data_IF_381790428845
#
_entry.id   IF_381790428845
#
_cell.length_a   1.000
_cell.length_b   1.000
_cell.length_c   1.000
_cell.angle_alpha   90.00
_cell.angle_beta   90.00
_cell.angle_gamma   90.00
#
_symmetry.space_group_name_H-M   'P 1'
#
loop_
_entity.id
_entity.type
_entity.pdbx_description
1 polymer ?
#
# COMPACT_ATOMS: atom_id res chain seq x y z
N UNK A 1 1.19 20.44 19.71
CA UNK A 1 1.53 19.95 19.95
C UNK A 1 0.08 18.27 19.63
N UNK A 2 0.20 17.41 18.65
CA UNK A 2 -0.55 16.77 18.46
C UNK A 2 0.31 15.42 18.81
N UNK A 3 0.04 14.98 19.29
CA UNK A 3 0.94 13.33 20.23
C UNK A 3 -0.75 12.60 20.19
N UNK A 4 -0.53 11.28 19.29
CA UNK A 4 -1.36 10.24 19.46
C UNK A 4 -1.04 9.39 18.59
N UNK A 5 -0.16 9.39 17.29
CA UNK A 5 0.34 8.23 15.96
C UNK A 5 1.26 6.96 16.69
N UNK A 6 1.55 7.01 18.23
CA UNK A 6 1.88 6.38 19.25
C UNK A 6 1.53 4.86 19.08
N UNK A 7 0.18 5.13 19.04
CA UNK A 7 -0.97 3.98 19.00
C UNK A 7 -0.79 2.68 18.39
N UNK A 8 -0.55 3.02 16.99
CA UNK A 8 -0.55 2.10 16.18
C UNK A 8 1.43 0.81 15.64
N UNK A 9 1.99 1.03 17.10
CA UNK A 9 3.38 0.81 16.63
C UNK A 9 3.23 -1.07 17.13
N UNK A 10 2.08 -1.56 16.97
CA UNK A 10 2.01 -3.31 16.95
C UNK A 10 0.98 -3.31 16.08
N UNK A 11 0.65 -3.05 15.25
CA UNK A 11 -0.36 -2.95 14.37
C UNK A 11 0.37 -3.82 13.24
N UNK A 12 0.56 -5.30 12.80
CA UNK A 12 0.83 -6.11 11.89
C UNK A 12 -0.23 -5.98 10.75
N UNK A 13 -1.29 -6.14 10.50
CA UNK A 13 -2.08 -6.19 9.69
C UNK A 13 -3.28 -4.76 9.82
N UNK A 14 -3.21 -4.23 8.21
CA UNK A 14 -4.40 -3.03 8.17
C UNK A 14 -4.75 -3.99 6.67
N UNK A 15 -6.44 -3.74 6.84
CA UNK A 15 -7.12 -4.23 5.99
C UNK A 15 -8.41 -3.23 5.76
N UNK A 16 -8.51 -2.62 4.79
CA UNK A 16 -9.49 -1.31 4.42
C UNK A 16 -10.34 -1.69 3.32
N UNK A 17 -11.54 -1.91 3.39
CA UNK A 17 -12.25 -2.58 2.54
C UNK A 17 -13.93 -1.80 2.58
N UNK A 18 -14.29 -1.59 1.29
CA UNK A 18 -15.07 -1.11 0.95
C UNK A 18 -15.78 0.61 1.92
N UNK A 19 -15.39 1.34 1.31
CA UNK A 19 -15.40 2.77 2.28
C UNK A 19 -15.11 3.21 3.71
N UNK A 20 -14.11 1.99 3.79
CA UNK A 20 -13.24 1.77 5.34
C UNK A 20 -12.74 2.96 5.84
N UNK A 21 -11.71 3.69 4.12
CA UNK A 21 -11.63 4.94 4.20
C UNK A 21 -11.71 5.92 3.08
N UNK A 22 -11.62 7.23 3.45
CA UNK A 22 -12.76 7.43 2.28
C UNK A 22 -11.33 8.71 1.82
N UNK A 23 -10.74 9.07 0.54
CA UNK A 23 -9.79 9.95 0.64
C UNK A 23 -9.06 9.76 -0.55
N UNK A 24 -9.34 10.73 -1.62
CA UNK A 24 -8.46 10.65 -3.17
C UNK A 24 -6.78 10.87 -2.78
N UNK A 25 -6.14 11.03 -1.37
CA UNK A 25 -4.66 10.94 -1.38
C UNK A 25 -4.88 10.34 0.17
N UNK A 26 -3.47 9.50 -0.11
CA UNK A 26 -2.53 8.58 1.24
C UNK A 26 -1.61 9.74 1.09
N UNK A 27 -1.15 10.90 1.94
CA UNK A 27 0.16 11.01 2.69
C UNK A 27 0.77 10.17 4.18
N UNK A 28 1.26 9.35 4.04
CA UNK A 28 2.14 8.58 5.15
C UNK A 28 2.82 9.75 5.88
N UNK A 29 2.10 9.71 7.47
CA UNK A 29 3.10 10.94 7.91
C UNK A 29 3.73 10.22 8.80
N UNK A 30 4.67 10.53 10.28
CA UNK A 30 5.79 10.58 10.51
C UNK A 30 5.46 9.45 11.44
N UNK A 31 6.14 8.21 11.73
CA UNK A 31 6.11 7.00 12.39
C UNK A 31 5.39 5.74 11.31
N UNK A 32 4.97 6.31 10.57
CA UNK A 32 4.23 5.28 9.79
C UNK A 32 3.33 4.07 10.32
N UNK A 33 3.58 2.76 9.57
CA UNK A 33 3.39 1.61 10.13
C UNK A 33 4.40 0.73 10.27
N UNK A 34 5.34 1.20 11.01
CA UNK A 34 6.14 0.26 11.65
C UNK A 34 6.40 -1.07 11.71
N UNK A 35 5.24 -2.03 12.27
CA UNK A 35 5.30 -3.12 12.11
C UNK A 35 4.50 -3.86 11.39
N UNK A 36 4.01 -2.75 10.19
CA UNK A 36 2.79 -3.56 9.63
C UNK A 36 3.36 -4.48 8.21
N UNK A 37 2.97 -6.15 8.80
CA UNK A 37 3.24 -7.01 7.54
C UNK A 37 2.13 -7.08 6.53
N UNK A 38 0.93 -6.92 6.69
CA UNK A 38 -0.22 -6.96 5.58
C UNK A 38 -0.61 -5.88 5.55
N UNK A 39 -0.56 -5.09 4.10
CA UNK A 39 -1.74 -4.15 4.06
C UNK A 39 -2.60 -4.78 2.69
N UNK A 40 -4.31 -4.55 2.84
CA UNK A 40 -5.21 -4.85 2.42
C UNK A 40 -5.66 -3.88 2.11
N UNK A 41 -5.49 -3.28 0.72
CA UNK A 41 -7.10 -2.03 0.05
C UNK A 41 -7.88 -2.48 -0.83
N UNK A 42 -9.12 -2.67 -0.19
CA UNK A 42 -10.01 -3.42 -1.32
C UNK A 42 -11.79 -2.21 -1.47
N UNK A 43 -11.48 -1.98 -2.99
CA UNK A 43 -13.10 -0.65 -3.10
C UNK A 43 -12.57 0.52 -2.48
N UNK A 44 -11.19 1.16 -2.37
CA UNK A 44 -11.36 2.41 -1.99
C UNK A 44 -11.20 3.30 -3.01
N UNK A 45 -11.60 4.76 -3.11
CA UNK A 45 -11.03 6.29 -3.60
C UNK A 45 -9.78 6.54 -4.01
N UNK A 46 -8.85 5.94 -3.19
CA UNK A 46 -7.64 6.72 -3.23
C UNK A 46 -6.95 6.44 -4.80
N UNK A 47 -6.87 7.65 -4.95
CA UNK A 47 -5.81 7.90 -6.31
C UNK A 47 -4.61 8.35 -5.96
N UNK A 48 -4.31 9.30 -5.03
CA UNK A 48 -2.80 9.44 -5.23
C UNK A 48 -2.10 8.77 -3.82
N UNK A 49 -1.02 8.16 -3.68
CA UNK A 49 -0.58 7.07 -2.79
C UNK A 49 0.81 8.23 -2.78
N UNK A 50 1.09 8.85 -1.53
CA UNK A 50 2.18 9.34 -1.00
C UNK A 50 2.99 8.49 0.17
N UNK A 51 4.07 8.05 -0.12
CA UNK A 51 4.99 7.53 1.10
C UNK A 51 6.51 7.64 0.78
N UNK A 52 7.21 7.31 1.90
CA UNK A 52 8.36 6.55 2.34
C UNK A 52 8.54 5.28 2.35
N UNK A 53 9.56 4.56 2.04
CA UNK A 53 9.77 2.84 2.34
C UNK A 53 9.85 2.95 3.97
N UNK A 54 10.43 4.00 4.36
CA UNK A 54 10.37 3.92 6.38
C UNK A 54 9.36 3.57 7.03
N UNK A 55 8.40 4.35 5.85
CA UNK A 55 6.87 4.13 6.72
C UNK A 55 6.20 2.77 6.75
N UNK A 56 7.34 1.92 5.95
CA UNK A 56 6.51 0.52 6.09
C UNK A 56 7.84 -0.72 6.27
N UNK A 57 8.53 -0.75 6.69
CA UNK A 57 9.60 -1.35 7.00
C UNK A 57 9.92 -2.86 7.28
N UNK A 58 8.67 -3.40 7.86
CA UNK A 58 8.15 -4.94 7.49
C UNK A 58 6.68 -5.24 6.74
N UNK A 59 6.55 -4.44 5.44
CA UNK A 59 5.92 -5.11 5.03
C UNK A 59 5.73 -6.25 3.74
N UNK A 60 4.63 -7.22 4.22
CA UNK A 60 5.21 -8.58 2.94
C UNK A 60 4.31 -8.53 2.22
N UNK A 61 3.22 -8.74 2.84
CA UNK A 61 2.37 -8.67 1.09
C UNK A 61 1.54 -7.10 1.13
N UNK A 62 1.69 -6.74 0.09
CA UNK A 62 0.65 -5.59 -0.41
C UNK A 62 -0.57 -5.89 -1.40
N UNK A 63 -1.66 -6.35 -1.27
CA UNK A 63 -2.52 -6.54 -1.60
C UNK A 63 -3.86 -5.14 -2.05
N UNK A 64 -3.92 -4.84 -3.47
CA UNK A 64 -4.78 -4.07 -4.12
C UNK A 64 -5.78 -4.64 -4.49
N UNK A 65 -7.18 -4.94 -3.97
CA UNK A 65 -8.25 -5.01 -5.23
C UNK A 65 -9.48 -4.19 -5.43
N UNK A 66 -9.80 -3.94 -6.22
CA UNK A 66 -11.07 -2.97 -7.12
C UNK A 66 -9.89 -1.92 -6.58
N UNK A 67 -8.77 -1.53 -7.43
CA UNK A 67 -8.08 0.02 -7.04
C UNK A 67 -8.81 0.92 -7.72
N UNK A 68 -9.64 1.38 -8.82
CA UNK A 68 -9.93 1.62 -9.96
C UNK A 68 -9.51 3.05 -10.03
N UNK A 69 -9.35 3.74 -8.49
CA UNK A 69 -8.92 5.51 -8.67
C UNK A 69 -7.40 5.24 -8.72
N UNK A 70 -6.41 4.67 -8.07
CA UNK A 70 -5.21 4.25 -8.13
C UNK A 70 -4.36 4.33 -9.73
N UNK A 71 -3.58 5.69 -9.39
CA UNK A 71 -3.00 5.90 -10.64
C UNK A 71 -1.63 4.68 -10.67
N UNK A 72 -0.87 4.65 -9.70
CA UNK A 72 0.30 3.73 -9.36
C UNK A 72 0.83 3.30 -8.21
N UNK A 73 1.43 2.76 -8.09
CA UNK A 73 2.14 2.16 -6.56
C UNK A 73 3.28 3.38 -6.17
N UNK A 74 3.39 3.26 -5.13
CA UNK A 74 4.54 4.23 -4.79
C UNK A 74 6.26 3.78 -5.22
N UNK A 75 6.87 4.45 -5.98
CA UNK A 75 8.22 4.11 -6.59
C UNK A 75 9.09 4.05 -5.36
N UNK A 76 8.92 4.28 -3.93
CA UNK A 76 9.46 3.94 -2.73
C UNK A 76 9.31 2.80 -2.47
N UNK A 77 8.67 2.00 -2.50
CA UNK A 77 7.80 0.76 -2.24
C UNK A 77 8.83 -0.22 -2.85
N UNK A 78 9.88 -0.38 -4.06
CA UNK A 78 10.53 -0.68 -4.39
C UNK A 78 11.54 -1.02 -3.54
N UNK A 79 12.04 -0.25 -2.89
CA UNK A 79 13.45 0.05 -1.67
C UNK A 79 12.90 -0.72 -0.39
N UNK A 80 11.49 -1.39 -0.15
CA UNK A 80 11.29 -2.36 1.00
C UNK A 80 12.05 -3.47 0.93
N UNK A 81 12.72 -3.62 1.85
CA UNK A 81 13.61 -5.14 1.70
C UNK A 81 12.22 -6.72 1.91
N UNK A 82 11.63 -6.11 2.77
CA UNK A 82 10.88 -7.34 3.13
C UNK A 82 9.52 -8.01 2.30
N UNK A 83 9.66 -6.56 1.59
CA UNK A 83 8.16 -6.78 0.33
C UNK A 83 8.36 -7.82 -0.63
N UNK A 84 7.65 -9.06 -0.44
CA UNK A 84 7.33 -10.02 -0.94
C UNK A 84 6.73 -10.44 -2.13
N UNK A 85 5.58 -10.07 -1.85
CA UNK A 85 4.70 -9.96 -2.56
C UNK A 85 3.49 -8.53 -2.68
N UNK A 86 2.96 -8.53 -4.34
CA UNK A 86 1.96 -7.48 -4.82
C UNK A 86 1.26 -8.37 -5.33
N UNK A 87 0.06 -8.55 -4.58
CA UNK A 87 -1.37 -8.82 -5.23
C UNK A 87 -2.18 -7.53 -6.14
N UNK A 88 -2.25 -7.84 -7.00
CA UNK A 88 -3.46 -7.35 -7.98
C UNK A 88 -4.35 -7.94 -8.47
N UNK A 89 -5.84 -7.25 -8.39
CA UNK A 89 -6.74 -7.97 -8.20
C UNK A 89 -7.71 -6.42 -8.89
N UNK A 90 -8.03 -6.65 -10.24
CA UNK A 90 -8.92 -5.85 -10.91
C UNK A 90 -8.71 -4.10 -10.75
N UNK A 91 -7.70 -3.88 -11.10
CA UNK A 91 -6.85 -2.89 -10.81
C UNK A 91 -6.36 -2.40 -12.25
N UNK A 92 -6.24 -0.35 -12.76
CA UNK A 92 -5.91 -0.32 -13.90
C UNK A 92 -4.22 -0.79 -14.50
N UNK A 93 -4.68 -0.68 -15.78
CA UNK A 93 -3.12 -0.79 -16.21
C UNK A 93 -1.94 -0.31 -15.82
N UNK A 94 -2.05 0.89 -15.48
CA UNK A 94 -1.14 2.16 -14.58
C UNK A 94 -0.60 1.31 -14.14
N UNK A 95 -1.36 0.98 -13.00
CA UNK A 95 -1.21 0.40 -11.58
C UNK A 95 -0.38 -0.82 -11.85
N UNK A 96 -0.91 -2.08 -12.67
CA UNK A 96 0.15 -2.81 -12.98
C UNK A 96 1.29 -2.87 -13.81
N UNK A 97 1.42 -1.91 -14.84
CA UNK A 97 2.66 -1.58 -15.25
C UNK A 97 3.37 -1.02 -14.51
N UNK A 98 2.86 0.10 -13.56
CA UNK A 98 4.04 0.73 -12.19
C UNK A 98 4.51 -0.56 -11.49
N UNK A 99 3.82 -1.84 -11.24
CA UNK A 99 4.44 -2.79 -10.60
C UNK A 99 5.48 -3.47 -11.31
N UNK A 100 4.99 -3.68 -12.36
CA UNK A 100 6.18 -4.83 -13.74
C UNK A 100 7.14 -4.32 -13.32
N UNK A 101 7.55 -2.73 -13.65
CA UNK A 101 8.55 -1.85 -13.97
C UNK A 101 9.26 -2.14 -12.91
N UNK A 102 8.81 -2.19 -11.54
CA UNK A 102 9.72 -1.93 -10.36
C UNK A 102 9.55 -3.46 -9.40
N UNK A 103 8.64 -4.14 -9.68
CA UNK A 103 8.50 -5.04 -8.88
C UNK A 103 8.72 -6.69 -9.19
N UNK A 104 8.94 -6.99 -11.20
CA UNK A 104 8.65 -8.70 -11.36
C UNK A 104 8.44 -9.48 -11.02
N UNK A 105 9.68 -9.56 -10.53
CA UNK A 105 10.12 -10.97 -9.20
C UNK A 105 8.55 -11.14 -8.04
N UNK A 106 7.81 -10.06 -7.85
CA UNK A 106 7.36 -10.02 -6.77
C UNK A 106 5.92 -9.51 -6.98
N UNK A 107 5.17 -9.82 -8.14
CA UNK A 107 3.87 -9.84 -8.53
C UNK A 107 3.16 -10.78 -9.18
N UNK A 108 1.70 -10.69 -8.61
CA UNK A 108 0.42 -11.70 -8.73
C UNK A 108 -0.62 -11.10 -9.52
N UNK A 109 -0.80 -11.55 -10.65
CA UNK A 109 -2.02 -10.53 -11.07
C UNK A 109 -3.15 -11.68 -11.32
N UNK A 110 -4.46 -11.31 -11.32
CA UNK A 110 -5.83 -11.56 -10.78
C UNK A 110 -6.21 -11.12 -12.13
N UNK A 111 -6.68 -11.83 -13.40
CA UNK A 111 -7.99 -11.77 -14.19
C UNK A 111 -9.17 -11.54 -13.89
#
# INVERSE_FOLDING_TARGET
>A
MMSNFTRLSKLEVLKLIKFACLGIKWETIENGFSQLKLLLLNWTDLALWKTSSDHFPCLEPLVLRHCHSLISIPENFANIMTLQLIELDVCRPSVVDSAKKRFSKKLETLS
#
